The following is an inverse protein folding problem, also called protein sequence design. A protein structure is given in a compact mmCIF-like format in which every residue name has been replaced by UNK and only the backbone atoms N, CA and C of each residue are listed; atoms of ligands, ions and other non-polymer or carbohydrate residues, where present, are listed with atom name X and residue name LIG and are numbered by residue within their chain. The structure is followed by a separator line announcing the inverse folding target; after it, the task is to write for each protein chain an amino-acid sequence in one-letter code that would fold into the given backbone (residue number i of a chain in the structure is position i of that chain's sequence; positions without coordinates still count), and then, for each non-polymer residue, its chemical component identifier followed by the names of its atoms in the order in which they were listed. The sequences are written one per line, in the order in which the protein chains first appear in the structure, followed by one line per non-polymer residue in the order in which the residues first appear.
data_IF_426327206328
#
_entry.id   IF_426327206328
#
_cell.length_a   1.000
_cell.length_b   1.000
_cell.length_c   1.000
_cell.angle_alpha   90.00
_cell.angle_beta   90.00
_cell.angle_gamma   90.00
#
_symmetry.space_group_name_H-M   'P 1'
#
loop_
_entity.id
_entity.type
_entity.pdbx_description
1 polymer ?
#
# COMPACT_ATOMS: atom_id res chain seq x y z
N UNK A 1 -6.47 -25.92 43.48
CA UNK A 1 -7.19 -26.55 43.04
C UNK A 1 -6.80 -25.95 41.29
N UNK A 2 -5.53 -26.59 40.54
CA UNK A 2 -5.52 -25.79 39.49
C UNK A 2 -6.47 -25.69 38.58
N UNK A 3 -6.89 -24.16 37.38
CA UNK A 3 -8.09 -23.98 36.53
C UNK A 3 -7.99 -25.46 35.63
N UNK A 4 -8.93 -25.41 35.12
CA UNK A 4 -8.68 -25.92 33.79
C UNK A 4 -8.31 -25.33 32.70
N UNK A 5 -7.35 -26.01 31.64
CA UNK A 5 -6.60 -25.35 30.79
C UNK A 5 -7.52 -24.95 29.95
N UNK A 6 -7.25 -23.55 29.17
CA UNK A 6 -8.37 -22.86 28.50
C UNK A 6 -8.59 -24.27 26.79
N UNK A 7 -9.77 -23.78 26.71
CA UNK A 7 -10.35 -24.60 25.53
C UNK A 7 -10.38 -23.84 24.16
N UNK A 8 -9.11 -24.53 23.34
CA UNK A 8 -9.12 -23.46 22.10
C UNK A 8 -9.99 -23.47 21.28
N UNK A 9 -11.10 -24.67 21.04
CA UNK A 9 -12.36 -23.96 20.56
C UNK A 9 -13.16 -22.78 20.75
N UNK A 10 -12.81 -21.78 21.66
CA UNK A 10 -13.24 -20.21 21.78
C UNK A 10 -12.35 -19.26 21.34
N UNK A 11 -11.72 -20.01 20.43
CA UNK A 11 -10.68 -19.11 20.19
C UNK A 11 -10.42 -19.12 18.27
N UNK A 12 -10.59 -18.04 17.17
CA UNK A 12 -10.68 -18.22 15.91
C UNK A 12 -8.97 -18.24 15.20
N UNK A 13 -8.45 -19.44 15.24
CA UNK A 13 -7.03 -19.36 14.52
C UNK A 13 -6.63 -18.29 13.62
N UNK A 14 -7.36 -17.68 13.12
CA UNK A 14 -7.46 -16.51 11.60
C UNK A 14 -7.07 -15.71 12.01
N UNK A 15 -7.61 -14.80 13.46
CA UNK A 15 -7.07 -13.87 14.24
C UNK A 15 -6.33 -13.62 14.61
N UNK A 16 -5.27 -12.74 14.30
CA UNK A 16 -3.93 -13.28 15.51
C UNK A 16 -4.55 -12.44 17.39
N UNK A 17 -5.06 -11.22 17.27
CA UNK A 17 -6.07 -11.45 18.77
C UNK A 17 -6.42 -12.43 19.35
N UNK A 18 -7.33 -13.21 18.35
CA UNK A 18 -8.29 -14.21 19.30
C UNK A 18 -6.98 -15.41 19.49
N UNK A 19 -6.06 -15.64 18.35
CA UNK A 19 -4.96 -16.75 19.07
C UNK A 19 -3.72 -15.68 19.88
N UNK A 20 -3.80 -14.98 20.17
CA UNK A 20 -3.00 -14.36 21.04
C UNK A 20 -3.44 -14.15 22.67
N UNK A 21 -4.78 -14.39 22.83
CA UNK A 21 -5.63 -13.99 23.31
C UNK A 21 -5.68 -15.71 23.99
N UNK A 22 -5.72 -16.56 23.27
CA UNK A 22 -5.30 -18.33 24.01
C UNK A 22 -4.14 -18.59 24.33
N UNK A 23 -3.20 -17.56 23.64
CA UNK A 23 -1.61 -17.84 24.33
C UNK A 23 -1.42 -17.27 25.31
N UNK A 24 -1.87 -16.13 25.61
CA UNK A 24 -2.06 -15.74 26.60
C UNK A 24 -3.12 -16.19 28.11
N UNK A 25 -4.13 -16.45 28.12
CA UNK A 25 -5.19 -17.03 29.18
C UNK A 25 -4.00 -18.48 29.30
N UNK A 26 -3.08 -19.39 28.21
CA UNK A 26 -2.43 -20.90 28.50
C UNK A 26 -1.74 -19.75 29.23
N UNK A 27 -0.33 -19.37 29.02
CA UNK A 27 0.39 -19.02 29.84
C UNK A 27 0.07 -18.72 31.38
N UNK A 28 -1.03 -18.05 31.47
CA UNK A 28 -1.31 -17.36 32.85
C UNK A 28 -1.74 -18.96 33.39
N UNK A 29 -2.47 -19.75 32.89
CA UNK A 29 -2.92 -21.27 33.60
C UNK A 29 -1.21 -21.95 33.76
N UNK A 30 -0.32 -21.96 33.48
CA UNK A 30 0.77 -22.54 32.96
C UNK A 30 2.07 -22.00 34.38
N UNK A 31 1.49 -20.51 34.55
CA UNK A 31 2.53 -19.76 35.60
C UNK A 31 3.20 -18.40 35.15
N UNK A 32 3.62 -18.50 35.93
CA UNK A 32 4.33 -16.50 35.51
C UNK A 32 5.35 -16.80 35.19
N UNK A 33 6.35 -17.63 34.93
CA UNK A 33 7.52 -18.31 34.09
C UNK A 33 7.46 -18.37 32.62
N UNK A 34 6.20 -18.42 32.27
CA UNK A 34 5.72 -18.59 31.12
C UNK A 34 5.36 -17.45 30.32
N UNK A 35 5.18 -16.42 31.40
CA UNK A 35 4.50 -15.44 30.70
C UNK A 35 5.64 -14.65 30.29
N UNK A 36 7.03 -14.17 31.04
CA UNK A 36 8.03 -13.67 30.99
C UNK A 36 8.99 -14.27 30.10
N UNK A 37 8.85 -15.37 29.65
CA UNK A 37 9.68 -15.97 28.70
C UNK A 37 9.09 -16.33 26.91
N UNK A 38 7.80 -15.67 27.00
CA UNK A 38 6.79 -15.79 25.92
C UNK A 38 7.23 -14.83 24.76
N UNK A 39 7.68 -13.42 25.36
CA UNK A 39 8.36 -12.50 24.16
C UNK A 39 9.71 -12.92 23.61
N UNK A 40 10.12 -13.39 24.19
CA UNK A 40 12.02 -13.90 24.13
C UNK A 40 11.70 -15.25 22.94
N UNK A 41 10.68 -15.72 22.78
CA UNK A 41 10.62 -17.09 22.67
C UNK A 41 9.81 -16.56 20.77
N UNK A 42 8.88 -15.67 21.19
CA UNK A 42 8.22 -15.07 19.95
C UNK A 42 9.16 -14.17 19.11
N UNK A 43 10.27 -13.38 19.52
CA UNK A 43 11.09 -12.87 19.07
C UNK A 43 12.13 -13.95 18.47
N UNK A 44 12.90 -14.79 18.89
CA UNK A 44 12.99 -16.19 18.12
C UNK A 44 12.65 -16.89 16.98
N UNK A 45 11.50 -16.97 17.38
CA UNK A 45 10.25 -17.83 16.19
C UNK A 45 10.34 -16.39 15.12
N UNK A 46 9.59 -15.28 15.22
CA UNK A 46 10.07 -14.39 13.85
C UNK A 46 10.93 -14.62 13.25
N UNK A 47 12.56 -14.29 13.96
CA UNK A 47 13.80 -14.36 13.33
C UNK A 47 13.91 -15.95 12.86
N UNK A 48 13.29 -16.54 12.69
CA UNK A 48 13.91 -18.03 12.41
C UNK A 48 12.83 -18.53 10.78
N UNK A 49 11.51 -17.68 11.38
CA UNK A 49 10.85 -17.80 10.14
C UNK A 49 11.19 -16.72 9.40
N UNK A 50 11.44 -15.55 9.26
CA UNK A 50 11.86 -14.55 8.45
C UNK A 50 13.39 -14.75 7.51
N UNK A 51 14.09 -15.56 8.57
CA UNK A 51 15.68 -16.14 7.81
C UNK A 51 14.91 -16.93 7.22
N UNK A 52 14.00 -18.13 7.19
CA UNK A 52 13.77 -18.84 6.51
C UNK A 52 12.97 -18.44 5.10
N UNK A 53 12.11 -17.11 5.25
CA UNK A 53 11.78 -16.70 4.06
C UNK A 53 12.54 -16.04 3.12
N UNK A 54 14.13 -15.26 3.85
CA UNK A 54 15.02 -14.82 3.19
C UNK A 54 15.83 -16.32 2.12
N UNK A 55 15.85 -17.33 2.91
CA UNK A 55 16.45 -18.76 2.26
C UNK A 55 15.69 -18.55 0.59
N UNK A 56 14.69 -18.64 0.98
CA UNK A 56 13.35 -18.96 0.24
C UNK A 56 13.38 -17.59 -1.37
N UNK A 57 14.11 -16.35 -1.26
CA UNK A 57 13.58 -15.33 -1.93
C UNK A 57 12.67 -14.88 -1.73
N UNK A 58 11.51 -14.90 -0.86
CA UNK A 58 10.30 -14.42 -0.59
C UNK A 58 10.48 -12.72 -0.29
N UNK A 59 9.91 -11.76 -1.18
CA UNK A 59 10.63 -10.39 -0.92
C UNK A 59 8.87 -9.82 -0.14
N UNK A 60 7.83 -10.59 -0.49
CA UNK A 60 6.75 -10.03 0.31
C UNK A 60 6.05 -11.53 0.80
N UNK A 61 5.40 -11.45 2.44
CA UNK A 61 4.63 -12.04 2.69
C UNK A 61 3.55 -11.71 3.35
N UNK A 62 2.37 -12.38 3.16
CA UNK A 62 1.28 -12.29 4.25
C UNK A 62 1.53 -12.09 5.74
N UNK A 63 0.89 -11.33 6.24
CA UNK A 63 0.74 -10.43 7.75
C UNK A 63 0.15 -11.49 8.67
N UNK A 64 -0.81 -11.88 8.12
CA UNK A 64 -1.49 -13.44 9.29
C UNK A 64 -1.07 -14.29 8.97
N UNK A 65 -0.46 -14.98 7.75
CA UNK A 65 0.61 -15.89 7.85
C UNK A 65 1.75 -15.94 8.76
N UNK A 66 2.36 -15.36 8.64
CA UNK A 66 3.65 -14.71 9.10
C UNK A 66 3.47 -15.15 10.55
N UNK A 67 2.36 -14.10 11.62
CA UNK A 67 2.06 -14.27 12.50
C UNK A 67 1.74 -15.26 13.18
N UNK A 68 0.55 -16.34 12.55
CA UNK A 68 0.26 -17.81 12.66
C UNK A 68 1.64 -18.35 12.80
N UNK A 69 2.53 -18.54 11.72
CA UNK A 69 4.07 -19.12 11.98
C UNK A 69 4.79 -18.60 13.17
N UNK A 70 5.04 -17.59 13.15
CA UNK A 70 5.68 -17.10 14.54
C UNK A 70 4.91 -17.84 15.80
N UNK A 71 3.77 -17.75 16.06
CA UNK A 71 3.21 -17.71 17.13
C UNK A 71 3.29 -19.77 17.24
N UNK A 72 2.98 -20.10 16.04
CA UNK A 72 2.96 -22.14 16.06
C UNK A 72 4.46 -22.09 16.14
N UNK A 73 5.55 -21.33 15.94
CA UNK A 73 7.03 -21.82 15.95
C UNK A 73 7.39 -21.74 17.76
N UNK A 74 6.94 -20.71 18.07
CA UNK A 74 7.15 -20.28 19.18
C UNK A 74 6.92 -21.09 20.39
N UNK A 75 5.79 -21.57 20.04
CA UNK A 75 5.02 -22.73 21.28
C UNK A 75 6.07 -23.56 21.65
N UNK A 76 6.48 -24.35 20.58
CA UNK A 76 6.92 -25.65 21.31
C UNK A 76 8.46 -24.90 21.78
N UNK A 77 9.22 -24.03 21.45
CA UNK A 77 10.15 -23.30 21.80
C UNK A 77 10.20 -23.13 23.80
N UNK A 78 9.41 -22.43 24.04
CA UNK A 78 9.07 -21.95 25.26
C UNK A 78 8.83 -23.39 26.27
N UNK A 79 8.05 -24.14 25.61
CA UNK A 79 7.74 -25.33 26.20
C UNK A 79 8.92 -26.68 26.50
N UNK A 80 9.80 -26.39 25.32
CA UNK A 80 11.21 -26.74 25.67
C UNK A 80 12.01 -26.16 26.65
N UNK A 81 11.90 -24.71 27.04
CA UNK A 81 12.44 -23.82 28.13
C UNK A 81 12.08 -24.40 29.34
N UNK A 82 10.57 -23.96 29.63
CA UNK A 82 9.91 -24.64 30.57
C UNK A 82 10.60 -25.75 31.60
N UNK A 83 10.48 -26.95 30.61
CA UNK A 83 10.77 -28.18 30.54
C UNK A 83 8.95 -28.71 31.49
N UNK A 84 8.22 -28.44 30.42
CA UNK A 84 6.86 -28.71 31.21
C UNK A 84 6.44 -29.20 29.74
N UNK A 85 5.02 -30.31 29.66
CA UNK A 85 4.82 -30.72 28.51
C UNK A 85 3.49 -30.13 28.16
N UNK A 86 3.76 -29.71 27.17
CA UNK A 86 2.63 -28.43 26.30
C UNK A 86 1.88 -29.31 25.92
N UNK A 87 0.35 -28.82 25.94
CA UNK A 87 -0.85 -29.40 24.94
C UNK A 87 -0.45 -29.20 23.43
N UNK A 88 -0.58 -29.73 22.46
CA UNK A 88 -0.04 -30.05 21.00
C UNK A 88 -0.57 -28.66 20.50
N UNK A 89 -0.02 -27.75 19.45
CA UNK A 89 -0.56 -26.60 18.91
C UNK A 89 -1.88 -26.62 18.53
N UNK A 90 -2.97 -26.26 19.36
CA UNK A 90 -4.42 -26.61 18.89
C UNK A 90 -5.10 -26.06 17.69
N UNK A 91 -4.32 -25.26 16.58
CA UNK A 91 -4.62 -24.51 15.81
C UNK A 91 -4.77 -25.16 14.97
N UNK A 92 -5.31 -24.28 13.54
CA UNK A 92 -5.43 -24.97 11.94
C UNK A 92 -5.61 -23.57 11.13
N UNK A 93 -4.86 -23.56 10.58
CA UNK A 93 -4.41 -22.29 9.58
C UNK A 93 -6.09 -22.87 8.27
N UNK A 94 -6.79 -21.74 8.15
CA UNK A 94 -7.61 -22.37 6.82
C UNK A 94 -6.99 -22.03 5.80
N UNK A 95 -7.41 -22.79 4.65
CA UNK A 95 -6.72 -23.22 3.48
C UNK A 95 -6.22 -21.85 2.49
N UNK A 96 -7.48 -21.25 2.65
CA UNK A 96 -7.01 -19.58 1.66
C UNK A 96 -5.69 -18.51 2.79
N UNK A 97 -5.72 -19.02 3.70
CA UNK A 97 -3.86 -18.28 4.14
C UNK A 97 -3.23 -19.57 4.74
N UNK A 98 -3.07 -20.23 3.67
CA UNK A 98 -2.06 -21.25 3.74
C UNK A 98 -1.33 -21.45 2.62
N UNK A 99 0.12 -20.64 3.08
CA UNK A 99 1.38 -20.28 2.60
C UNK A 99 1.98 -18.82 2.67
N UNK A 100 3.17 -18.73 2.36
CA UNK A 100 3.50 -17.11 3.03
C UNK A 100 3.13 -16.50 1.63
N UNK A 101 2.93 -16.59 0.12
CA UNK A 101 2.58 -16.43 -0.79
C UNK A 101 1.14 -15.65 -0.47
N UNK A 102 0.42 -16.09 0.40
CA UNK A 102 -0.75 -15.98 0.59
C UNK A 102 -1.03 -14.39 0.90
N UNK A 103 -1.40 -13.80 0.50
CA UNK A 103 -0.81 -11.83 0.50
C UNK A 103 -2.46 -11.53 0.96
N UNK A 104 -3.17 -12.01 0.64
CA UNK A 104 -4.60 -12.02 0.74
C UNK A 104 -5.55 -11.56 1.80
N UNK A 105 -4.49 -10.79 2.74
CA UNK A 105 -4.57 -10.07 3.86
C UNK A 105 -4.15 -9.16 4.00
N UNK A 106 -3.01 -9.01 3.10
CA UNK A 106 -2.27 -7.56 3.50
C UNK A 106 -0.67 -8.38 3.39
N UNK A 107 0.59 -7.34 3.13
CA UNK A 107 1.62 -7.66 3.08
C UNK A 107 2.03 -6.63 4.75
N UNK A 108 2.64 -8.41 5.35
CA UNK A 108 3.32 -7.95 6.63
C UNK A 108 4.44 -6.83 6.41
N UNK A 109 4.00 -5.71 7.14
CA UNK A 109 4.94 -4.84 8.26
C UNK A 109 5.96 -5.36 8.68
N UNK A 110 5.72 -6.15 9.73
CA UNK A 110 7.15 -7.10 10.35
C UNK A 110 8.08 -7.64 9.23
N UNK A 111 7.83 -8.10 8.82
CA UNK A 111 8.98 -8.66 7.31
C UNK A 111 9.26 -7.49 6.70
N UNK A 112 8.85 -6.70 6.12
CA UNK A 112 8.99 -5.16 5.44
C UNK A 112 10.24 -4.91 6.32
N UNK A 113 9.83 -4.48 7.57
CA UNK A 113 10.68 -3.84 8.13
C UNK A 113 12.14 -4.41 8.46
N UNK A 114 11.84 -5.89 8.97
CA UNK A 114 13.11 -6.68 8.66
C UNK A 114 13.94 -7.03 7.89
N UNK A 115 13.31 -6.38 6.73
CA UNK A 115 14.19 -6.65 5.37
C UNK A 115 14.46 -5.22 5.29
N UNK A 116 14.17 -4.32 5.59
CA UNK A 116 14.82 -2.95 5.42
C UNK A 116 16.04 -2.77 6.64
N UNK A 117 15.76 -2.93 7.47
CA UNK A 117 16.58 -3.23 8.77
C UNK A 117 17.92 -3.53 8.84
N UNK A 118 17.80 -4.95 7.60
CA UNK A 118 19.16 -5.30 7.20
C UNK A 118 19.58 -4.97 5.75
N UNK A 119 19.33 -4.09 4.92
CA UNK A 119 19.70 -3.70 4.19
C UNK A 119 18.77 -4.56 3.04
N UNK A 120 18.08 -5.38 2.92
CA UNK A 120 17.16 -6.18 2.12
C UNK A 120 15.80 -5.58 1.27
N UNK A 121 16.24 -5.76 0.12
CA UNK A 121 15.33 -5.37 -0.70
C UNK A 121 13.61 -5.65 0.05
N UNK A 122 12.77 -4.76 -0.35
CA UNK A 122 11.02 -4.84 0.11
C UNK A 122 10.75 -5.60 -1.10
N UNK A 123 11.28 -5.79 -2.69
CA UNK A 123 10.73 -5.92 -3.88
C UNK A 123 11.28 -6.75 -4.39
N UNK A 124 10.82 -7.43 -5.21
CA UNK A 124 11.34 -8.64 -5.95
C UNK A 124 12.09 -7.85 -7.15
N UNK A 125 13.23 -7.07 -6.80
CA UNK A 125 14.29 -7.09 -8.26
C UNK A 125 15.70 -7.20 -8.11
N UNK A 126 15.97 -7.77 -9.25
CA UNK A 126 17.31 -8.25 -9.89
C UNK A 126 17.97 -7.19 -10.33
N UNK A 127 18.04 -5.64 -9.81
CA UNK A 127 18.50 -4.44 -10.06
C UNK A 127 19.77 -4.14 -9.43
N UNK A 128 20.97 -3.24 -9.86
CA UNK A 128 21.84 -3.08 -9.02
C UNK A 128 21.77 -1.20 -8.99
N UNK A 129 20.99 -0.49 -9.43
CA UNK A 129 20.76 0.96 -9.49
C UNK A 129 19.43 1.26 -8.57
N UNK A 130 20.06 1.74 -7.05
CA UNK A 130 18.79 2.62 -6.61
C UNK A 130 18.50 3.76 -7.36
N UNK A 131 17.07 4.41 -7.87
CA UNK A 131 17.23 5.57 -8.44
C UNK A 131 17.91 6.63 -8.17
N UNK A 132 18.42 7.63 -9.49
CA UNK A 132 18.90 9.08 -9.20
C UNK A 132 18.19 9.82 -7.81
N UNK A 133 19.12 10.01 -7.04
CA UNK A 133 18.57 10.76 -5.61
C UNK A 133 18.50 12.10 -6.37
N UNK A 134 17.21 12.44 -6.16
CA UNK A 134 16.84 13.99 -6.47
C UNK A 134 17.43 14.65 -6.08
N UNK A 135 18.20 16.15 -6.07
CA UNK A 135 18.83 16.53 -5.35
C UNK A 135 17.78 17.48 -4.44
N UNK A 136 18.08 17.57 -2.70
CA UNK A 136 17.18 17.87 -1.88
C UNK A 136 17.75 19.54 -2.10
N UNK A 137 19.10 19.93 -2.39
CA UNK A 137 19.17 21.84 -2.40
C UNK A 137 17.97 22.68 -3.62
N UNK A 138 17.90 21.71 -5.05
CA UNK A 138 16.97 22.33 -5.60
C UNK A 138 15.21 22.19 -4.88
N UNK A 139 15.27 20.92 -4.25
CA UNK A 139 14.25 21.34 -3.73
C UNK A 139 13.65 21.84 -2.71
N UNK A 140 14.61 21.94 -1.97
CA UNK A 140 14.41 23.34 -1.10
C UNK A 140 13.87 24.45 -1.46
N UNK A 141 14.61 25.08 -2.39
CA UNK A 141 14.86 26.94 -3.01
C UNK A 141 13.33 26.27 -3.48
N UNK A 142 12.48 25.83 -3.94
CA UNK A 142 11.38 25.79 -3.90
C UNK A 142 10.14 25.61 -2.84
N UNK A 143 10.57 24.72 -1.82
CA UNK A 143 9.69 24.53 -0.81
C UNK A 143 9.77 25.45 0.06
N UNK A 144 10.91 26.59 0.03
CA UNK A 144 11.45 27.37 0.92
C UNK A 144 10.34 28.94 0.79
N UNK A 145 10.07 28.71 -0.51
CA UNK A 145 9.39 29.78 -1.41
C UNK A 145 7.83 29.54 -0.96
N UNK A 146 7.44 29.00 -0.36
CA UNK A 146 6.20 28.75 -0.02
C UNK A 146 6.03 28.37 1.56
N UNK A 147 5.48 29.81 2.29
CA UNK A 147 5.08 29.39 4.03
C UNK A 147 4.33 28.08 4.25
N UNK A 148 3.85 27.77 2.92
CA UNK A 148 2.29 26.94 3.52
C UNK A 148 2.84 25.46 4.14
N UNK A 149 4.30 25.30 3.16
CA UNK A 149 4.61 24.09 3.17
C UNK A 149 5.21 24.09 4.75
N UNK A 150 4.95 22.90 5.59
CA UNK A 150 5.76 22.39 6.66
C UNK A 150 6.98 22.45 6.86
N UNK A 151 7.53 22.72 8.05
CA UNK A 151 9.07 23.17 8.15
C UNK A 151 10.14 22.11 8.60
N UNK A 152 8.62 21.30 9.60
CA UNK A 152 9.31 20.29 10.43
C UNK A 152 8.99 18.48 9.57
N UNK A 153 9.67 18.37 9.21
CA UNK A 153 10.30 16.85 8.58
C UNK A 153 9.26 15.63 9.53
N UNK A 154 8.11 15.55 9.49
CA UNK A 154 7.25 14.50 10.24
C UNK A 154 6.15 13.75 9.51
N UNK A 155 6.28 12.73 9.39
CA UNK A 155 5.36 11.77 8.74
C UNK A 155 4.09 12.32 8.57
N UNK A 156 3.27 11.69 7.33
CA UNK A 156 3.79 11.63 6.24
C UNK A 156 4.61 12.43 5.08
N UNK A 157 4.70 13.66 5.43
CA UNK A 157 5.37 14.84 5.03
C UNK A 157 7.14 14.82 5.26
N UNK A 158 7.70 13.90 5.21
CA UNK A 158 9.43 13.67 5.78
C UNK A 158 10.05 14.49 5.58
N UNK A 159 9.95 15.20 4.25
CA UNK A 159 10.76 16.47 3.91
C UNK A 159 10.57 17.18 2.57
N UNK A 160 11.30 18.22 2.38
CA UNK A 160 10.89 18.93 0.98
C UNK A 160 10.73 18.20 -0.20
N UNK A 161 8.69 17.66 -0.65
CA UNK A 161 8.32 16.81 -1.79
C UNK A 161 8.46 15.76 -1.42
N UNK A 162 9.00 15.01 -0.11
CA UNK A 162 9.07 13.98 -0.16
C UNK A 162 7.71 13.55 0.84
N UNK A 163 7.17 12.29 0.98
CA UNK A 163 6.27 11.44 1.15
C UNK A 163 6.33 9.85 1.70
N UNK A 164 5.79 9.69 2.99
CA UNK A 164 5.92 8.17 3.43
C UNK A 164 4.79 7.64 2.78
N UNK A 165 5.09 6.67 2.55
CA UNK A 165 3.78 4.99 2.67
C UNK A 165 4.70 4.31 3.73
N UNK A 166 3.26 3.73 4.15
CA UNK A 166 3.22 2.33 5.14
C UNK A 166 3.76 1.28 4.74
N UNK A 167 4.19 0.65 5.08
CA UNK A 167 5.36 -0.81 5.18
C UNK A 167 4.29 -2.06 4.18
N UNK A 168 2.74 -1.68 4.25
CA UNK A 168 2.08 -2.50 4.22
C UNK A 168 1.27 -2.41 2.67
N UNK A 169 1.72 -0.89 2.30
CA UNK A 169 1.20 -0.92 0.94
C UNK A 169 2.18 -1.39 -0.14
N UNK A 170 1.69 -1.99 -0.94
CA UNK A 170 1.83 -2.53 -2.57
C UNK A 170 2.80 -1.80 -3.35
N UNK A 171 3.73 -1.22 -2.86
CA UNK A 171 4.62 -0.57 -3.42
C UNK A 171 5.22 -0.75 -5.11
N UNK A 172 4.84 -2.35 -5.22
CA UNK A 172 5.79 -2.83 -6.11
C UNK A 172 4.83 -2.96 -7.23
N UNK A 173 3.38 -3.18 -7.21
CA UNK A 173 2.27 -3.03 -7.88
C UNK A 173 2.01 -1.67 -7.81
N UNK A 174 2.15 -1.11 -7.45
CA UNK A 174 1.49 0.29 -7.15
C UNK A 174 2.50 1.57 -7.78
N UNK A 175 3.75 1.29 -7.55
CA UNK A 175 5.27 2.31 -7.88
C UNK A 175 5.82 2.17 -8.69
N UNK A 176 6.77 0.92 -8.38
CA UNK A 176 8.13 0.72 -9.06
C UNK A 176 7.19 -0.31 -10.29
N UNK A 177 6.71 -1.24 -10.33
CA UNK A 177 6.02 -2.51 -11.43
C UNK A 177 7.48 -3.37 -11.53
N UNK A 178 7.16 -4.55 -12.82
CA UNK A 178 8.19 -5.64 -13.37
C UNK A 178 8.92 -4.84 -13.59
N UNK A 179 10.32 -5.24 -13.06
CA UNK A 179 11.63 -4.02 -13.84
C UNK A 179 11.61 -2.67 -13.82
N UNK A 180 10.84 -1.87 -12.48
CA UNK A 180 11.12 -0.29 -12.58
C UNK A 180 9.97 -0.09 -13.94
N UNK A 181 9.52 -0.90 -14.51
CA UNK A 181 8.20 -0.43 -15.66
C UNK A 181 7.68 0.81 -15.16
N UNK A 182 6.90 1.35 -14.86
CA UNK A 182 6.18 2.22 -14.04
C UNK A 182 6.81 3.26 -13.63
N UNK A 183 7.96 2.90 -13.13
CA UNK A 183 8.84 4.34 -12.45
C UNK A 183 9.33 4.84 -13.45
N UNK A 184 9.86 4.35 -14.25
CA UNK A 184 10.50 4.77 -16.21
C UNK A 184 9.36 4.99 -17.18
N UNK A 185 8.16 4.67 -16.87
CA UNK A 185 7.26 5.64 -17.68
C UNK A 185 6.88 6.43 -16.96
N UNK A 186 6.90 6.42 -15.72
CA UNK A 186 6.21 7.62 -14.94
C UNK A 186 7.61 8.86 -15.17
N UNK A 187 8.52 8.83 -14.78
CA UNK A 187 9.88 9.51 -15.56
C UNK A 187 10.36 9.85 -17.04
N UNK A 188 9.97 9.20 -17.81
CA UNK A 188 10.25 9.05 -19.18
C UNK A 188 8.77 10.08 -20.25
N UNK A 189 7.66 9.21 -19.84
CA UNK A 189 6.55 9.30 -21.15
C UNK A 189 5.35 10.61 -20.09
N UNK A 190 5.04 10.08 -18.67
CA UNK A 190 4.15 11.07 -17.64
C UNK A 190 4.38 12.28 -17.57
N UNK A 191 5.25 12.24 -16.65
CA UNK A 191 5.82 14.04 -16.23
C UNK A 191 6.69 14.78 -17.21
N UNK A 192 6.41 16.29 -16.84
CA UNK A 192 7.46 16.72 -17.89
C UNK A 192 8.51 16.66 -17.56
N UNK A 193 9.71 16.83 -18.78
CA UNK A 193 11.21 15.95 -18.83
C UNK A 193 12.17 16.42 -17.84
N UNK A 194 11.68 17.68 -17.08
CA UNK A 194 12.72 18.52 -16.23
C UNK A 194 12.11 17.50 -14.84
N UNK A 195 11.15 16.97 -14.71
CA UNK A 195 10.81 16.43 -13.25
C UNK A 195 11.08 15.28 -13.05
N UNK A 196 11.09 14.90 -11.63
CA UNK A 196 11.14 13.28 -11.89
C UNK A 196 10.68 12.26 -10.75
N UNK A 197 9.76 11.66 -10.43
CA UNK A 197 9.66 11.06 -9.16
C UNK A 197 11.04 10.36 -8.70
N UNK A 198 11.07 9.64 -7.52
CA UNK A 198 12.43 8.53 -7.19
C UNK A 198 11.65 8.22 -5.94
N UNK A 199 12.29 6.85 -5.25
CA UNK A 199 11.97 6.71 -3.91
C UNK A 199 13.38 6.79 -3.27
N UNK A 200 13.29 6.81 -1.67
CA UNK A 200 14.24 6.65 -0.50
C UNK A 200 13.48 5.31 0.73
N UNK A 201 14.33 4.56 0.85
CA UNK A 201 14.28 3.50 1.71
C UNK A 201 14.96 3.65 3.07
N UNK A 202 15.85 4.68 3.04
CA UNK A 202 16.69 5.42 4.37
C UNK A 202 16.08 5.15 5.27
N UNK A 203 14.69 5.64 5.51
CA UNK A 203 13.43 5.37 6.53
C UNK A 203 13.10 3.65 7.70
N UNK A 204 13.62 3.39 8.07
CA UNK A 204 13.63 2.13 9.00
C UNK A 204 12.68 1.46 8.83
N UNK A 205 11.30 2.39 8.89
CA UNK A 205 9.53 2.68 9.39
C UNK A 205 9.21 2.98 7.73
N UNK A 206 9.19 2.95 6.80
CA UNK A 206 8.46 3.53 5.66
C UNK A 206 8.98 3.43 4.41
N UNK A 207 8.81 3.54 3.15
CA UNK A 207 9.27 3.96 1.52
C UNK A 207 8.68 5.24 1.52
N UNK A 208 9.67 5.85 1.04
CA UNK A 208 9.49 7.40 1.11
C UNK A 208 9.53 7.60 -0.72
N UNK A 209 8.65 8.08 -1.27
CA UNK A 209 8.66 8.53 -2.38
C UNK A 209 9.28 10.23 -2.38
N UNK A 210 9.60 10.66 -3.35
CA UNK A 210 10.51 12.43 -3.67
C UNK A 210 9.81 12.72 -5.10
N UNK A 211 9.60 13.99 -4.80
CA UNK A 211 9.68 14.21 -6.33
C UNK A 211 10.34 15.62 -6.21
N UNK A 212 11.07 15.52 -7.18
CA UNK A 212 11.96 16.80 -7.59
C UNK A 212 12.52 16.61 -8.96
N UNK A 213 13.41 17.44 -9.72
CA UNK A 213 13.81 17.23 -10.91
C UNK A 213 14.87 16.81 -10.98
N UNK A 214 14.67 16.49 -12.45
CA UNK A 214 15.35 15.43 -13.28
C UNK A 214 16.14 15.43 -13.14
N UNK A 215 17.59 14.77 -12.73
CA UNK A 215 18.99 15.18 -13.01
C UNK A 215 19.52 14.78 -14.25
N UNK A 216 19.03 15.06 -16.01
CA UNK A 216 19.47 14.63 -16.98
C UNK A 216 19.09 15.94 -17.49
N UNK A 217 18.10 16.83 -16.84
CA UNK A 217 18.22 18.02 -16.93
C UNK A 217 19.13 19.74 -16.24
N UNK A 218 19.13 20.35 -17.28
CA UNK A 218 20.22 21.66 -16.96
C UNK A 218 18.80 22.86 -16.65
N UNK A 219 17.85 22.85 -15.36
CA UNK A 219 17.13 23.80 -15.02
C UNK A 219 17.75 24.36 -13.74
N UNK A 220 17.21 25.74 -13.24
CA UNK A 220 17.35 26.48 -12.30
C UNK A 220 16.07 26.75 -11.97
N UNK A 221 16.40 25.74 -10.69
CA UNK A 221 14.91 26.13 -9.93
C UNK A 221 14.35 27.59 -9.93
N UNK A 222 13.15 28.37 -9.42
CA UNK A 222 12.85 29.33 -8.89
C UNK A 222 12.62 29.97 -10.41
N UNK A 223 12.62 29.66 -11.65
CA UNK A 223 11.63 30.46 -12.56
C UNK A 223 9.89 29.81 -12.66
N UNK A 224 9.25 30.65 -12.96
CA UNK A 224 8.09 30.84 -12.04
C UNK A 224 7.41 29.97 -12.99
N UNK A 225 7.41 28.93 -14.23
CA UNK A 225 6.67 27.79 -14.44
C UNK A 225 7.32 26.62 -13.93
N UNK A 226 8.42 26.63 -13.82
CA UNK A 226 8.96 25.59 -13.10
C UNK A 226 8.69 25.06 -11.99
N UNK A 227 8.61 26.49 -11.17
CA UNK A 227 8.27 26.12 -9.54
C UNK A 227 6.65 25.58 -9.27
N UNK A 228 5.70 25.73 -10.21
CA UNK A 228 4.16 25.38 -10.65
C UNK A 228 4.07 23.96 -10.78
N UNK A 229 5.07 23.73 -11.35
CA UNK A 229 5.06 22.01 -12.42
C UNK A 229 5.76 21.33 -11.39
N UNK A 230 6.82 21.22 -10.85
CA UNK A 230 7.00 20.96 -9.54
C UNK A 230 5.82 20.64 -8.09
N UNK A 231 5.06 21.80 -8.05
CA UNK A 231 4.21 21.77 -7.02
C UNK A 231 2.96 20.78 -7.32
N UNK A 232 2.92 21.01 -8.88
CA UNK A 232 1.10 20.29 -9.63
C UNK A 232 1.79 18.97 -9.69
N UNK A 233 2.95 18.31 -10.25
CA UNK A 233 3.44 16.61 -9.76
C UNK A 233 3.44 16.74 -8.17
N UNK A 234 3.78 17.13 -7.11
CA UNK A 234 3.49 17.06 -5.91
C UNK A 234 2.33 17.01 -5.38
N UNK A 235 1.39 18.14 -5.60
CA UNK A 235 -0.26 17.53 -5.04
C UNK A 235 -0.67 16.33 -5.92
N UNK A 236 -0.11 16.45 -6.71
CA UNK A 236 -1.09 14.49 -7.90
C UNK A 236 -0.46 13.44 -6.84
N UNK A 237 1.10 13.53 -6.70
CA UNK A 237 1.31 12.67 -5.50
C UNK A 237 0.68 12.18 -4.22
N UNK A 238 0.93 13.70 -4.19
CA UNK A 238 0.18 13.29 -2.42
C UNK A 238 -1.33 13.32 -2.71
N UNK A 239 -2.32 13.42 -3.17
CA UNK A 239 -3.41 13.05 -3.56
C UNK A 239 -3.61 11.16 -3.81
N UNK A 240 -2.70 11.05 -4.00
CA UNK A 240 -2.66 9.60 -5.26
C UNK A 240 -2.09 8.78 -3.24
N UNK A 241 -1.11 9.11 -3.01
CA UNK A 241 -0.78 8.93 -1.59
C UNK A 241 -2.12 8.45 -0.57
N UNK A 242 -2.75 9.93 -0.74
CA UNK A 242 -4.29 9.60 0.14
C UNK A 242 -5.25 8.31 0.05
N UNK A 243 -5.27 8.21 -1.54
CA UNK A 243 -6.34 7.33 -1.97
C UNK A 243 -5.64 5.83 -1.53
N UNK A 244 -3.96 5.64 -1.82
CA UNK A 244 -3.64 4.59 -1.32
C UNK A 244 -3.64 4.16 0.15
N UNK A 245 -3.79 4.92 0.95
CA UNK A 245 -3.62 4.77 2.36
C UNK A 245 -5.33 4.41 2.69
N UNK A 246 -6.28 4.87 1.75
CA UNK A 246 -7.46 4.45 2.18
C UNK A 246 -7.77 3.56 0.97
N UNK A 247 -7.00 1.96 0.78
CA UNK A 247 -6.86 1.22 -0.58
C UNK A 247 -6.95 1.27 -1.74
N UNK A 248 -6.94 2.61 -2.19
CA UNK A 248 -6.55 2.94 -3.50
C UNK A 248 -5.79 1.87 -4.35
N UNK A 249 -6.61 1.24 -5.30
CA UNK A 249 -5.51 0.13 -5.97
C UNK A 249 -4.84 0.76 -7.54
N UNK A 250 -5.08 2.23 -7.97
CA UNK A 250 -4.73 2.37 -9.24
C UNK A 250 -3.03 2.44 -8.88
N UNK A 251 -2.30 2.08 -9.74
CA UNK A 251 -0.79 2.49 -9.53
C UNK A 251 -0.72 4.15 -9.89
N UNK A 252 0.57 4.79 -9.30
CA UNK A 252 1.22 6.23 -9.48
C UNK A 252 0.73 6.42 -10.63
N UNK A 253 1.72 5.69 -12.08
CA UNK A 253 1.50 5.94 -12.98
C UNK A 253 0.73 6.13 -13.82
N UNK A 254 -0.20 5.40 -13.86
CA UNK A 254 -2.28 5.60 -14.02
C UNK A 254 -2.18 6.89 -13.65
N UNK A 255 -2.22 6.92 -12.50
CA UNK A 255 -3.04 8.10 -11.71
C UNK A 255 -2.65 9.40 -12.22
N UNK A 256 -0.93 9.30 -12.37
CA UNK A 256 -0.37 10.44 -13.25
C UNK A 256 -1.02 10.80 -14.54
N UNK A 257 -1.10 9.35 -15.31
CA UNK A 257 -1.88 9.83 -16.91
C UNK A 257 -3.07 10.41 -16.41
N UNK A 258 -3.83 9.86 -15.44
CA UNK A 258 -5.23 10.23 -15.68
C UNK A 258 -5.38 12.20 -15.12
N UNK A 259 -3.98 12.34 -14.24
CA UNK A 259 -3.92 13.69 -14.12
C UNK A 259 -3.43 14.73 -15.36
N UNK A 260 -2.54 14.08 -16.13
CA UNK A 260 -2.71 14.93 -17.41
C UNK A 260 -3.37 15.09 -18.17
N UNK A 261 -4.37 13.70 -18.34
CA UNK A 261 -5.78 13.91 -19.31
C UNK A 261 -6.18 14.54 -18.98
N UNK A 262 -6.67 14.96 -17.38
CA UNK A 262 -7.71 15.83 -17.00
C UNK A 262 -7.16 16.97 -15.59
N UNK A 263 -6.26 17.58 -16.32
CA UNK A 263 -5.86 18.72 -15.27
C UNK A 263 -6.90 19.11 -14.52
N UNK A 264 -6.72 19.12 -13.00
CA UNK A 264 -7.51 19.65 -12.11
C UNK A 264 -6.87 21.29 -12.13
N UNK A 265 -7.29 21.94 -11.91
CA UNK A 265 -7.24 23.40 -11.81
C UNK A 265 -6.38 23.59 -11.04
N UNK A 266 -5.08 24.35 -11.36
CA UNK A 266 -4.19 24.37 -10.14
C UNK A 266 -4.76 25.67 -9.46
N UNK A 267 -5.43 25.53 -7.97
CA UNK A 267 -5.98 26.69 -7.05
C UNK A 267 -4.68 26.84 -6.44
N UNK A 268 -3.97 28.22 -6.55
CA UNK A 268 -3.11 28.83 -5.94
C UNK A 268 -3.51 28.93 -4.49
N UNK A 269 -2.35 29.58 -4.05
CA UNK A 269 -1.70 28.76 -2.53
C UNK A 269 -2.13 27.80 -1.59
N UNK A 270 -3.49 28.19 -1.07
CA UNK A 270 -4.31 27.82 -0.06
C UNK A 270 -4.60 25.98 0.20
N UNK A 271 -4.13 25.68 -1.03
CA UNK A 271 -4.29 24.01 -1.22
C UNK A 271 -2.99 23.61 -0.38
N UNK A 272 -1.89 23.75 -0.40
CA UNK A 272 -0.65 23.18 0.39
C UNK A 272 -1.09 23.36 1.81
N UNK A 273 -1.64 24.07 2.61
CA UNK A 273 -1.72 23.85 3.78
C UNK A 273 -2.45 22.71 4.02
N UNK A 274 -3.61 22.65 3.45
CA UNK A 274 -5.09 21.57 3.26
C UNK A 274 -4.83 20.41 2.92
N UNK A 275 -3.74 20.49 2.12
CA UNK A 275 -3.32 19.10 1.28
C UNK A 275 -2.07 17.97 2.64
N UNK A 276 -1.48 19.20 2.93
CA UNK A 276 -0.70 19.07 4.18
C UNK A 276 -1.61 18.40 5.41
N UNK A 277 -2.47 19.06 5.91
CA UNK A 277 -2.95 18.28 6.56
C UNK A 277 -4.41 17.43 6.52
N UNK A 278 -4.44 17.21 5.14
CA UNK A 278 -5.51 16.16 4.61
C UNK A 278 -4.80 14.90 4.58
N UNK A 279 -3.17 14.94 4.28
CA UNK A 279 -1.91 14.01 4.16
C UNK A 279 -1.53 13.46 5.66
N UNK A 280 -1.44 14.60 6.62
CA UNK A 280 -1.21 14.23 8.08
C UNK A 280 -2.42 13.33 8.92
N UNK A 281 -3.75 13.95 8.75
CA UNK A 281 -4.88 13.08 9.04
C UNK A 281 -4.91 11.83 8.70
N UNK A 282 -4.78 11.58 7.23
CA UNK A 282 -4.74 10.09 6.72
C UNK A 282 -3.86 9.56 7.14
N UNK A 283 -2.60 9.85 6.97
CA UNK A 283 -1.84 8.77 7.77
C UNK A 283 -1.82 8.75 9.58
N UNK A 284 -2.35 9.21 10.09
CA UNK A 284 -2.92 9.24 11.51
C UNK A 284 -3.42 8.57 11.61
N UNK A 285 -4.34 8.57 10.84
CA UNK A 285 -5.97 7.39 10.93
C UNK A 285 -5.60 5.79 10.24
N UNK A 286 -4.26 6.28 9.34
CA UNK A 286 -3.86 4.39 9.12
C UNK A 286 -2.80 4.22 10.26
N UNK A 287 -2.40 4.83 10.50
CA UNK A 287 -1.96 3.94 11.75
C UNK A 287 -2.30 4.04 12.75
N UNK A 288 -3.35 4.35 13.38
CA UNK A 288 -4.31 4.14 14.89
C UNK A 288 -5.04 2.95 14.26
N UNK A 289 -5.13 1.97 12.92
CA UNK A 289 -6.16 0.94 12.75
C UNK A 289 -5.33 0.61 11.09
N UNK A 290 -4.03 0.26 11.22
CA UNK A 290 -2.99 -0.21 9.95
C UNK A 290 -3.60 -1.74 9.75
N UNK A 291 -4.27 -2.51 10.39
CA UNK A 291 -5.06 -3.47 9.93
C UNK A 291 -5.78 -3.20 9.54
N UNK A 292 -7.28 -2.36 10.25
CA UNK A 292 -8.09 -2.09 9.01
C UNK A 292 -8.34 -1.73 7.69
N UNK A 293 -7.14 -0.76 7.69
CA UNK A 293 -7.04 -0.34 6.01
C UNK A 293 -6.53 -1.10 5.65
N UNK A 294 -5.11 -1.73 5.58
CA UNK A 294 -4.50 -3.31 4.84
C UNK A 294 -5.57 -4.34 4.61
N UNK A 295 -6.61 -4.65 5.24
CA UNK A 295 -7.90 -4.93 5.17
C UNK A 295 -8.80 -4.73 4.15
N UNK A 296 -8.90 -3.37 4.11
CA UNK A 296 -9.60 -2.57 2.97
C UNK A 296 -9.27 -2.77 1.89
N UNK A 297 -7.70 -2.28 1.28
CA UNK A 297 -7.18 -2.17 0.59
C UNK A 297 -6.97 -3.50 -0.20
N UNK A 298 -6.67 -4.30 0.64
CA UNK A 298 -7.06 -6.16 -0.13
C UNK A 298 -7.97 -6.46 -0.55
N UNK A 299 -9.41 -5.99 0.26
CA UNK A 299 -10.63 -6.34 -0.32
C UNK A 299 -11.11 -5.48 -1.45
N UNK A 300 -10.64 -4.42 -1.52
CA UNK A 300 -10.53 -3.37 -3.29
C UNK A 300 -9.68 -3.98 -3.94
N UNK A 301 -8.53 -4.58 -3.72
CA UNK A 301 -7.56 -5.47 -5.11
C UNK A 301 -8.26 -6.11 -5.49
N UNK A 302 -9.40 -7.34 -4.20
CA UNK A 302 -9.94 -8.40 -4.38
C UNK A 302 -10.71 -8.05 -6.21
N UNK A 303 -11.75 -7.33 -5.74
CA UNK A 303 -12.90 -6.82 -6.30
C UNK A 303 -12.26 -6.45 -7.65
N UNK A 304 -11.61 -5.35 -7.37
CA UNK A 304 -10.46 -5.32 -8.49
C UNK A 304 -10.31 -6.39 -9.34
N UNK A 305 -9.65 -7.04 -9.26
CA UNK A 305 -9.24 -8.77 -10.45
C UNK A 305 -10.72 -9.53 -10.53
N UNK A 306 -11.85 -9.53 -9.42
CA UNK A 306 -12.90 -10.27 -9.52
C UNK A 306 -13.90 -9.82 -11.18
N UNK A 307 -13.65 -7.82 -11.26
CA UNK A 307 -14.39 -7.23 -12.23
C UNK A 307 -13.52 -7.22 -13.54
N UNK A 308 -12.43 -7.52 -13.38
CA UNK A 308 -11.11 -7.65 -14.42
C UNK A 308 -11.47 -7.63 -15.33
N UNK A 309 -11.60 -9.08 -15.84
CA UNK A 309 -11.88 -9.77 -17.21
C UNK A 309 -13.29 -9.58 -18.10
N UNK A 310 -14.77 -9.10 -17.07
CA UNK A 310 -15.73 -8.35 -17.82
C UNK A 310 -15.41 -7.29 -18.22
N UNK A 311 -15.13 -6.38 -17.05
CA UNK A 311 -14.99 -4.97 -17.38
C UNK A 311 -13.60 -4.83 -18.77
N UNK A 312 -12.84 -5.44 -19.11
CA UNK A 312 -11.63 -5.35 -20.19
C UNK A 312 -12.56 -5.99 -21.68
N UNK A 313 -13.51 -6.85 -21.20
CA UNK A 313 -14.31 -7.24 -22.34
C UNK A 313 -15.26 -6.46 -22.89
N UNK A 314 -16.15 -5.64 -22.09
CA UNK A 314 -17.02 -4.32 -22.31
C UNK A 314 -16.26 -3.22 -22.53
N UNK A 315 -15.26 -3.08 -22.53
CA UNK A 315 -14.61 -1.52 -23.06
C UNK A 315 -13.75 -2.32 -24.48
N UNK A 316 -13.53 -3.35 -24.62
CA UNK A 316 -13.45 -3.29 -26.24
C UNK A 316 -14.31 -3.69 -27.15
N UNK A 317 -15.78 -3.41 -26.79
CA UNK A 317 -16.61 -2.81 -27.73
C UNK A 317 -16.52 -0.96 -28.35
N UNK A 318 -17.13 -0.78 -29.45
CA UNK A 318 -17.18 0.59 -29.60
C UNK A 318 -17.31 1.50 -28.57
N UNK A 319 -16.83 2.40 -28.77
CA UNK A 319 -17.05 3.74 -27.54
C UNK A 319 -18.18 3.51 -27.02
N UNK A 320 -19.34 3.89 -27.57
CA UNK A 320 -20.76 4.06 -27.31
C UNK A 320 -21.10 2.88 -26.86
N UNK A 321 -20.76 2.05 -27.37
CA UNK A 321 -21.54 0.50 -26.59
C UNK A 321 -21.07 0.39 -25.42
N UNK A 322 -19.68 0.06 -25.07
CA UNK A 322 -18.86 0.27 -24.26
C UNK A 322 -19.62 1.07 -23.08
N UNK A 323 -19.70 2.18 -23.32
CA UNK A 323 -20.74 2.89 -22.13
C UNK A 323 -21.86 2.37 -21.80
N UNK A 324 -22.56 2.33 -22.70
CA UNK A 324 -24.10 1.11 -22.63
C UNK A 324 -24.21 0.39 -21.47
N UNK A 325 -23.32 -0.44 -21.90
CA UNK A 325 -22.69 -1.97 -21.53
C UNK A 325 -22.62 -2.25 -20.02
N UNK A 326 -21.40 -1.36 -20.12
CA UNK A 326 -20.93 -0.50 -18.60
C UNK A 326 -21.86 -0.54 -17.59
N UNK A 327 -22.58 0.40 -17.81
CA UNK A 327 -23.77 1.51 -17.18
C UNK A 327 -24.52 -0.19 -16.55
N UNK A 328 -24.84 -0.89 -17.99
CA UNK A 328 -26.15 -2.18 -16.89
C UNK A 328 -24.69 -3.23 -16.27
N UNK A 329 -23.31 -3.65 -16.67
CA UNK A 329 -23.16 -4.14 -15.69
C UNK A 329 -22.76 -3.53 -14.22
N UNK A 330 -22.56 -2.13 -13.90
CA UNK A 330 -23.00 -1.67 -13.08
C UNK A 330 -24.19 -2.38 -12.18
N UNK A 331 -25.30 -1.46 -12.91
CA UNK A 331 -26.81 -1.49 -12.26
C UNK A 331 -27.10 -2.94 -12.01
N UNK A 332 -26.72 -3.71 -12.65
CA UNK A 332 -26.87 -5.18 -12.59
C UNK A 332 -26.50 -6.21 -11.30
N UNK A 333 -25.35 -5.28 -11.51
CA UNK A 333 -24.43 -5.81 -10.16
C UNK A 333 -24.49 -6.38 -8.60
N UNK A 334 -26.03 -5.90 -8.16
CA UNK A 334 -26.18 -5.94 -7.05
C UNK A 334 -26.83 -4.93 -6.47
N UNK A 335 -26.69 -4.68 -4.96
CA UNK A 335 -27.56 -3.45 -4.06
C UNK A 335 -26.83 -2.46 -4.37
N UNK A 336 -27.53 -1.17 -4.02
CA UNK A 336 -27.32 0.06 -4.90
C UNK A 336 -25.99 0.65 -4.12
N UNK A 337 -25.06 -0.26 -2.91
CA UNK A 337 -23.69 -0.25 -1.89
C UNK A 337 -23.06 -0.72 -3.24
N UNK A 338 -23.11 -1.63 -4.23
CA UNK A 338 -22.47 -1.91 -4.76
C UNK A 338 -21.80 -1.53 -6.03
N UNK A 339 -23.03 -0.18 -6.40
CA UNK A 339 -22.70 0.31 -7.50
C UNK A 339 -22.06 1.39 -7.95
N UNK A 340 -21.15 1.85 -6.68
CA UNK A 340 -20.35 2.87 -6.66
C UNK A 340 -19.31 1.95 -6.54
N UNK A 341 -18.56 1.14 -5.75
CA UNK A 341 -17.80 0.00 -6.26
C UNK A 341 -17.46 -0.54 -7.60
N UNK A 342 -18.45 -0.54 -7.96
CA UNK A 342 -18.22 -1.24 -9.24
C UNK A 342 -18.15 -0.09 -10.51
N UNK A 343 -18.34 1.10 -10.43
CA UNK A 343 -18.25 2.27 -11.08
C UNK A 343 -16.95 2.57 -11.15
N UNK A 344 -16.13 2.91 -9.50
CA UNK A 344 -14.72 2.83 -9.58
C UNK A 344 -13.52 1.90 -9.89
N UNK A 345 -14.34 0.72 -9.75
CA UNK A 345 -13.24 -0.84 -10.41
C UNK A 345 -13.66 -0.34 -12.09
N UNK A 346 -15.11 -0.05 -12.96
CA UNK A 346 -14.86 -0.23 -13.87
C UNK A 346 -13.83 1.23 -14.77
N UNK A 347 -14.08 2.01 -13.90
CA UNK A 347 -12.91 3.28 -14.38
C UNK A 347 -11.58 2.63 -14.13
N UNK A 348 -11.40 2.44 -12.90
CA UNK A 348 -9.69 2.07 -12.99
C UNK A 348 -9.35 0.95 -13.85
N UNK A 349 -9.83 -0.13 -13.96
CA UNK A 349 -9.61 -0.93 -14.77
C UNK A 349 -9.71 -0.33 -16.33
N UNK A 350 -10.70 0.73 -17.05
CA UNK A 350 -10.28 1.22 -18.12
C UNK A 350 -9.24 1.81 -18.65
N UNK A 351 -8.90 2.89 -17.29
CA UNK A 351 -7.66 3.93 -17.36
C UNK A 351 -6.58 3.97 -17.49
N UNK A 352 -6.45 2.26 -16.66
CA UNK A 352 -5.18 1.00 -16.65
C UNK A 352 -5.01 0.55 -18.05
N UNK A 353 -6.25 0.27 -18.64
CA UNK A 353 -5.85 -0.35 -20.07
C UNK A 353 -5.61 0.35 -21.13
N UNK A 354 -5.47 1.94 -21.32
CA UNK A 354 -5.50 2.63 -22.76
C UNK A 354 -4.35 3.66 -22.13
N UNK A 355 -3.64 4.68 -23.05
CA UNK A 355 -3.04 5.37 -22.65
C UNK A 355 -2.80 6.66 -23.32
N UNK A 356 -4.30 6.49 -24.28
CA UNK A 356 -4.82 7.15 -25.11
C UNK A 356 -5.54 8.11 -23.84
N UNK A 357 -5.57 9.41 -23.92
CA UNK A 357 -6.05 10.74 -23.47
C UNK A 357 -7.28 10.84 -23.57
N UNK A 358 -8.00 10.48 -24.60
CA UNK A 358 -9.22 10.88 -24.86
C UNK A 358 -9.72 9.65 -24.46
N UNK A 359 -9.42 8.56 -24.57
CA UNK A 359 -10.23 7.23 -24.34
C UNK A 359 -10.49 7.54 -22.46
N UNK A 360 -9.22 7.83 -21.91
CA UNK A 360 -9.35 8.36 -20.12
C UNK A 360 -9.93 9.04 -19.95
N UNK A 361 -9.98 10.72 -20.76
CA UNK A 361 -11.11 11.84 -20.41
C UNK A 361 -12.66 10.91 -20.71
N UNK A 362 -12.92 9.94 -21.86
CA UNK A 362 -14.28 9.97 -21.99
C UNK A 362 -15.24 8.45 -20.75
N UNK A 363 -13.71 7.76 -20.40
CA UNK A 363 -14.07 6.96 -18.84
C UNK A 363 -14.06 7.65 -18.15
N UNK A 364 -13.57 8.88 -17.58
CA UNK A 364 -13.82 9.77 -16.00
C UNK A 364 -15.42 10.76 -16.67
N UNK A 365 -15.43 11.33 -17.52
CA UNK A 365 -16.63 11.45 -17.76
C UNK A 365 -17.94 10.49 -17.40
N UNK A 366 -18.16 9.62 -17.97
CA UNK A 366 -18.93 8.08 -18.03
C UNK A 366 -19.05 7.94 -16.67
N UNK A 367 -17.53 7.75 -15.97
CA UNK A 367 -17.62 7.36 -14.26
C UNK A 367 -18.28 8.39 -13.51
N UNK A 368 -18.27 10.00 -14.02
CA UNK A 368 -19.22 10.93 -13.19
C UNK A 368 -20.66 11.12 -13.21
N UNK A 369 -21.12 10.22 -14.44
CA UNK A 369 -22.60 10.43 -15.14
C UNK A 369 -23.47 9.61 -14.43
N UNK A 370 -24.87 9.96 -14.24
CA UNK A 370 -25.80 9.02 -13.71
C UNK A 370 -25.98 7.57 -14.73
N UNK A 371 -25.60 6.47 -14.21
CA UNK A 371 -25.32 5.71 -14.60
C UNK A 371 -26.96 4.78 -14.96
N UNK A 372 -28.01 5.03 -13.88
CA UNK A 372 -29.30 4.81 -14.26
C UNK A 372 -29.86 5.26 -15.33
N UNK A 373 -29.81 6.43 -15.86
CA UNK A 373 -29.92 6.67 -16.94
C UNK A 373 -29.72 6.74 -18.18
N UNK A 374 -28.14 6.07 -18.71
CA UNK A 374 -27.54 5.43 -19.72
C UNK A 374 -28.82 3.90 -20.26
N UNK A 375 -29.48 3.33 -19.61
CA UNK A 375 -29.85 2.26 -19.25
C UNK A 375 -31.21 2.08 -20.78
#
# INVERSE_FOLDING_TARGET
MASEPPDPSHYAASFIASRRRFISDYLEHVGDDATAKWDDCLENAFEQVMESLKEKRLTQVSHDWLEYEADRVAWPMLFSELSVEAVEWPFNLPSEFYGPEKIAQGISPTYQKWRLDRGLHIHNVTFNEKPALLSLDQRMEVWEKDNNYPREAVAPITGPFQIALPLWIDVYSLVLGENNHLLDMINNEIVPPHLAVSWIDDDEACFTLVVGFSPTTCINPGRTGVDSSIRYLWQSVVDWTIETYFGGTMSLATFLRVRKAMPVADDMPYHNQRLTARAREAYAEVQDEPMYFMRDAHVNRNFMAQCRDDVLEIIEMPLPEAKVELSRWVVNGGPASESEERVRAAREIWVSSTTDERTIQEALIWAWGPHYMAI
#
